data_IF_934689647647
#
_entry.id   IF_934689647647
#
_cell.length_a   1.000
_cell.length_b   1.000
_cell.length_c   1.000
_cell.angle_alpha   90.00
_cell.angle_beta   90.00
_cell.angle_gamma   90.00
#
_symmetry.space_group_name_H-M   'P 1'
#
loop_
_entity.id
_entity.type
_entity.pdbx_description
1 polymer ?
#
# COMPACT_ATOMS: atom_id res chain seq x y z
N UNK A 1 -15.87 26.59 -3.72
CA UNK A 1 -16.88 27.38 -3.28
C UNK A 1 -18.09 26.21 -2.98
N UNK A 2 -18.22 25.84 -1.48
CA UNK A 2 -19.50 25.26 -1.54
C UNK A 2 -20.79 25.84 -1.81
N UNK A 3 -22.00 25.36 -1.98
CA UNK A 3 -23.29 26.20 -2.08
C UNK A 3 -23.87 27.08 -0.94
N UNK A 4 -23.36 26.53 0.36
CA UNK A 4 -23.70 27.67 1.68
C UNK A 4 -22.65 28.94 1.32
N UNK A 5 -21.30 28.63 1.02
CA UNK A 5 -20.58 29.94 0.69
C UNK A 5 -20.82 30.75 -0.54
N UNK A 6 -21.94 30.30 -1.38
CA UNK A 6 -22.57 30.78 -2.86
C UNK A 6 -23.50 31.61 -2.63
N UNK A 7 -24.55 30.82 -1.26
CA UNK A 7 -25.67 31.56 -0.98
C UNK A 7 -25.48 33.10 -0.41
N UNK A 8 -24.43 32.55 0.71
CA UNK A 8 -23.44 33.96 1.59
C UNK A 8 -22.70 34.88 0.69
N UNK A 9 -22.55 34.71 -0.34
CA UNK A 9 -22.16 35.81 -0.98
C UNK A 9 -22.91 36.70 -1.91
N UNK A 10 -24.20 35.87 -2.38
CA UNK A 10 -24.88 36.36 -3.26
C UNK A 10 -25.93 37.43 -1.98
N UNK A 11 -26.26 36.72 -0.69
CA UNK A 11 -26.71 37.67 0.54
C UNK A 11 -26.22 39.27 0.70
N UNK A 12 -24.85 38.84 1.23
CA UNK A 12 -23.69 39.76 1.55
C UNK A 12 -23.50 40.89 0.34
N UNK A 13 -23.55 40.55 -0.91
CA UNK A 13 -23.86 41.93 -2.44
C UNK A 13 -25.07 42.61 -2.02
N UNK A 14 -26.55 41.94 -1.39
CA UNK A 14 -27.63 42.07 -1.96
C UNK A 14 -27.84 43.09 0.12
N UNK A 15 -27.10 43.05 0.76
CA UNK A 15 -27.54 43.36 2.02
C UNK A 15 -25.82 44.78 1.67
N UNK A 16 -24.90 44.76 1.46
CA UNK A 16 -24.48 45.69 1.37
C UNK A 16 -22.89 45.53 0.06
N UNK A 17 -23.41 46.06 -0.72
CA UNK A 17 -22.21 45.71 -1.99
C UNK A 17 -21.66 46.88 -2.05
N UNK A 18 -20.92 47.67 -1.14
CA UNK A 18 -20.12 48.52 -1.00
C UNK A 18 -18.79 47.63 -0.15
N UNK A 19 -19.40 46.70 0.85
CA UNK A 19 -18.30 45.93 1.73
C UNK A 19 -18.08 44.86 0.93
N UNK A 20 -19.26 44.47 0.21
CA UNK A 20 -19.11 43.35 -0.43
C UNK A 20 -17.90 43.79 -1.90
N UNK A 21 -18.07 44.60 -2.54
CA UNK A 21 -16.94 44.68 -3.43
C UNK A 21 -15.20 45.32 -2.96
N UNK A 22 -15.54 45.62 -1.23
CA UNK A 22 -13.78 45.70 -0.53
C UNK A 22 -13.75 44.10 -0.14
N UNK A 23 -14.96 43.12 -0.38
CA UNK A 23 -13.96 41.66 -0.10
C UNK A 23 -13.21 41.01 -1.56
N UNK A 24 -13.00 41.95 -2.68
CA UNK A 24 -11.67 41.97 -3.63
C UNK A 24 -10.48 42.21 -3.27
N UNK A 25 -9.41 41.63 -3.47
CA UNK A 25 -8.55 42.12 -3.46
C UNK A 25 -7.23 41.84 -5.15
N UNK A 26 -6.59 42.16 -5.41
CA UNK A 26 -5.87 41.79 -6.36
C UNK A 26 -4.96 40.90 -6.07
N UNK A 27 -4.50 40.10 -4.89
CA UNK A 27 -3.67 39.18 -4.93
C UNK A 27 -4.66 37.69 -4.64
N UNK A 28 -5.94 37.91 -4.42
CA UNK A 28 -6.62 36.95 -4.04
C UNK A 28 -7.83 36.59 -5.70
N UNK A 29 -8.31 34.79 -5.53
CA UNK A 29 -9.15 34.54 -6.40
C UNK A 29 -10.59 35.79 -6.39
N UNK A 30 -10.88 35.61 -7.69
CA UNK A 30 -12.34 36.27 -8.23
C UNK A 30 -13.28 36.28 -7.53
N UNK A 31 -14.28 37.08 -7.17
CA UNK A 31 -15.66 37.03 -6.18
C UNK A 31 -16.83 37.36 -7.45
N UNK A 32 -16.50 37.82 -8.24
CA UNK A 32 -17.34 38.35 -9.29
C UNK A 32 -18.25 37.47 -10.16
N UNK A 33 -18.34 35.68 -9.71
CA UNK A 33 -18.75 35.07 -10.20
C UNK A 33 -19.04 33.89 -9.72
N UNK A 34 -19.70 34.12 -8.33
CA UNK A 34 -19.47 32.83 -7.23
C UNK A 34 -20.55 31.55 -7.85
N UNK A 35 -19.39 31.00 -8.51
CA UNK A 35 -19.75 29.41 -8.96
C UNK A 35 -19.24 27.73 -7.99
N UNK A 36 -19.80 27.23 -8.10
CA UNK A 36 -19.84 25.63 -7.02
C UNK A 36 -18.57 25.42 -7.32
N UNK A 37 -17.47 25.12 -6.51
CA UNK A 37 -16.12 24.36 -7.28
C UNK A 37 -14.95 25.83 -7.33
N UNK A 38 -15.48 27.12 -7.48
CA UNK A 38 -14.71 27.87 -7.91
C UNK A 38 -13.44 28.15 -6.07
N UNK A 39 -12.12 28.14 -6.67
CA UNK A 39 -11.46 28.81 -5.18
C UNK A 39 -12.45 29.61 -4.54
N UNK A 40 -11.84 29.97 -2.94
CA UNK A 40 -11.71 30.84 -2.07
C UNK A 40 -10.60 31.22 -1.46
N UNK A 41 -10.50 32.57 -1.08
CA UNK A 41 -9.18 32.54 0.08
C UNK A 41 -9.34 32.71 1.43
N UNK A 42 -9.12 32.10 2.64
CA UNK A 42 -9.50 32.08 3.78
C UNK A 42 -9.73 33.33 4.41
N UNK A 43 -8.62 34.34 3.85
CA UNK A 43 -8.97 35.94 4.25
C UNK A 43 -9.99 36.45 3.80
N UNK A 44 -10.88 36.08 2.34
CA UNK A 44 -12.15 35.85 2.12
C UNK A 44 -13.15 35.69 2.81
N UNK A 45 -13.13 34.39 3.07
CA UNK A 45 -14.11 33.64 4.16
C UNK A 45 -14.43 34.24 5.56
N UNK A 46 -12.97 34.57 6.16
CA UNK A 46 -13.42 34.93 7.23
C UNK A 46 -14.33 36.69 6.93
N UNK A 47 -13.39 37.74 6.31
CA UNK A 47 -14.20 39.07 6.25
C UNK A 47 -15.60 38.83 5.83
N UNK A 48 -15.76 37.92 4.97
CA UNK A 48 -17.53 37.53 4.45
C UNK A 48 -18.69 37.02 5.85
N UNK A 49 -17.41 35.91 6.61
CA UNK A 49 -18.36 35.67 8.00
C UNK A 49 -18.49 37.33 8.72
N UNK A 50 -17.76 38.18 8.56
CA UNK A 50 -18.12 39.29 9.74
C UNK A 50 -19.02 39.91 9.11
N UNK A 51 -18.89 40.04 8.31
CA UNK A 51 -19.95 41.01 7.21
C UNK A 51 -21.16 40.33 7.37
N UNK A 52 -21.46 38.75 7.46
CA UNK A 52 -22.55 38.27 7.47
C UNK A 52 -22.90 38.69 9.13
N UNK A 53 -22.22 38.59 9.87
CA UNK A 53 -21.92 38.69 11.28
C UNK A 53 -22.75 40.13 11.56
N UNK A 54 -22.05 40.87 11.35
CA UNK A 54 -22.41 42.27 11.27
C UNK A 54 -24.24 42.57 11.04
N UNK A 55 -24.77 41.92 10.30
CA UNK A 55 -26.18 41.76 9.88
C UNK A 55 -26.76 40.72 10.10
N UNK A 56 -26.13 40.16 11.14
CA UNK A 56 -27.01 39.17 11.55
C UNK A 56 -28.55 39.39 12.33
N UNK A 57 -28.97 40.41 12.95
CA UNK A 57 -29.97 40.65 13.01
C UNK A 57 -30.95 40.46 12.03
N UNK A 58 -30.79 41.09 10.82
CA UNK A 58 -31.61 41.41 9.91
C UNK A 58 -31.79 39.62 9.13
N UNK A 59 -30.74 39.02 9.24
CA UNK A 59 -30.56 37.97 8.27
C UNK A 59 -31.60 36.98 9.59
N UNK A 60 -31.16 36.76 10.66
CA UNK A 60 -32.23 35.95 11.50
C UNK A 60 -33.77 36.11 11.22
N UNK A 61 -34.40 37.46 10.59
CA UNK A 61 -35.75 37.44 10.28
C UNK A 61 -36.45 37.07 9.13
N UNK A 62 -34.90 36.27 8.07
CA UNK A 62 -35.60 35.83 6.99
C UNK A 62 -35.34 34.68 7.30
N UNK A 63 -36.33 33.90 7.44
CA UNK A 63 -36.49 31.96 7.61
C UNK A 63 -36.11 31.31 6.21
N UNK A 64 -35.20 31.35 5.30
CA UNK A 64 -34.53 30.82 4.09
C UNK A 64 -35.58 29.18 4.38
N UNK A 65 -36.22 28.58 3.36
CA UNK A 65 -37.11 27.56 3.17
C UNK A 65 -35.68 25.75 3.00
N UNK A 66 -34.45 26.35 2.99
CA UNK A 66 -33.42 25.27 3.94
C UNK A 66 -32.95 24.97 5.14
N UNK A 67 -33.93 25.62 5.96
CA UNK A 67 -33.88 25.85 7.44
C UNK A 67 -32.72 26.66 8.08
N UNK A 68 -32.18 26.93 9.27
CA UNK A 68 -31.75 28.34 9.68
C UNK A 68 -30.15 28.19 9.54
N UNK A 69 -29.60 28.13 8.45
CA UNK A 69 -28.32 28.32 7.64
C UNK A 69 -27.69 29.58 8.58
N UNK A 70 -27.23 29.58 9.87
CA UNK A 70 -26.31 30.75 10.73
C UNK A 70 -24.84 30.74 9.80
N UNK A 71 -24.97 31.79 9.15
CA UNK A 71 -23.97 32.28 8.57
C UNK A 71 -22.79 32.70 8.78
N UNK A 72 -22.48 31.42 10.23
CA UNK A 72 -20.96 31.48 10.98
C UNK A 72 -20.11 30.96 10.13
N UNK A 73 -18.84 31.10 10.15
CA UNK A 73 -17.32 30.15 10.55
C UNK A 73 -17.35 29.18 9.88
N UNK A 74 -17.85 28.55 10.75
CA UNK A 74 -17.95 26.72 11.19
C UNK A 74 -18.98 26.13 9.73
N UNK A 75 -19.56 27.24 9.65
CA UNK A 75 -20.62 26.45 8.42
C UNK A 75 -20.35 27.20 7.33
N UNK A 76 -20.02 28.02 7.12
CA UNK A 76 -19.17 28.12 5.91
C UNK A 76 -17.92 27.44 5.70
N UNK A 77 -17.12 26.80 7.03
CA UNK A 77 -16.22 25.70 6.39
C UNK A 77 -16.54 24.56 6.45
N UNK A 78 -17.65 24.03 6.54
CA UNK A 78 -18.11 23.24 6.26
C UNK A 78 -18.08 22.14 4.86
N UNK A 79 -17.28 21.52 4.77
CA UNK A 79 -17.39 21.08 3.33
C UNK A 79 -16.69 21.85 2.44
N UNK A 80 -15.79 22.68 2.92
CA UNK A 80 -14.65 23.16 2.58
C UNK A 80 -12.88 22.29 2.24
N UNK A 81 -12.45 22.29 1.19
CA UNK A 81 -11.11 21.40 1.38
C UNK A 81 -10.46 22.22 0.61
N UNK A 82 -9.16 22.28 1.16
CA UNK A 82 -7.87 23.21 0.90
C UNK A 82 -7.45 22.43 -0.65
N UNK A 83 -7.38 23.86 -1.07
CA UNK A 83 -7.27 23.56 -2.60
C UNK A 83 -5.25 23.10 -2.90
N UNK A 84 -5.64 22.35 -3.32
CA UNK A 84 -3.86 22.10 -3.97
C UNK A 84 -3.85 21.79 -5.33
N UNK A 85 -2.57 22.60 -5.53
CA UNK A 85 -2.62 22.65 -7.52
C UNK A 85 -2.18 21.46 -8.09
N UNK A 86 -3.01 21.29 -8.89
CA UNK A 86 -2.78 19.48 -9.49
C UNK A 86 -1.22 19.68 -9.80
N UNK A 87 -0.65 18.42 -9.64
CA UNK A 87 0.52 18.41 -9.82
C UNK A 87 0.81 18.80 -11.60
N UNK A 88 2.56 19.28 -11.67
CA UNK A 88 2.77 19.87 -12.17
C UNK A 88 2.72 18.75 -13.42
N UNK A 89 2.51 18.81 -15.03
CA UNK A 89 2.61 18.19 -15.94
C UNK A 89 4.43 17.34 -15.95
N UNK A 90 4.15 16.22 -15.76
CA UNK A 90 5.08 15.70 -16.36
C UNK A 90 6.31 15.68 -17.45
N UNK A 91 7.52 16.37 -16.77
CA UNK A 91 8.48 16.53 -17.83
C UNK A 91 8.69 15.39 -18.89
N UNK A 92 8.71 15.86 -20.12
CA UNK A 92 9.31 15.36 -21.17
C UNK A 92 10.48 14.30 -21.26
N UNK A 93 10.52 13.29 -21.17
CA UNK A 93 12.12 12.89 -21.02
C UNK A 93 13.25 13.53 -22.39
N UNK A 94 14.35 13.50 -21.42
CA UNK A 94 15.21 14.05 -22.15
C UNK A 94 15.86 13.38 -23.30
N UNK A 95 16.16 13.56 -24.62
CA UNK A 95 16.63 13.42 -25.48
C UNK A 95 18.03 12.43 -25.27
N UNK A 96 18.61 12.19 -24.64
CA UNK A 96 19.91 11.32 -23.92
C UNK A 96 19.16 10.29 -23.01
N UNK A 97 18.37 10.25 -22.45
CA UNK A 97 17.40 9.07 -21.74
C UNK A 97 16.72 8.40 -22.66
N UNK A 98 15.93 9.20 -23.97
CA UNK A 98 15.61 8.62 -25.21
C UNK A 98 16.81 7.50 -26.06
N UNK A 99 17.45 8.22 -26.26
CA UNK A 99 18.73 7.45 -26.57
C UNK A 99 19.23 6.12 -26.27
N UNK A 100 19.62 6.23 -25.15
CA UNK A 100 20.02 5.45 -23.60
C UNK A 100 19.04 4.21 -23.81
N UNK A 101 17.80 4.35 -23.86
CA UNK A 101 16.69 3.54 -24.05
C UNK A 101 16.34 2.92 -25.16
N UNK A 102 16.76 3.76 -26.20
CA UNK A 102 16.41 2.71 -27.64
C UNK A 102 17.82 1.78 -27.78
N UNK A 103 19.21 2.23 -26.88
CA UNK A 103 20.09 1.27 -26.69
C UNK A 103 20.16 0.37 -26.21
N UNK A 104 19.55 0.78 -24.94
CA UNK A 104 19.42 -0.74 -24.00
C UNK A 104 18.72 -1.71 -24.67
N UNK A 105 16.95 -1.16 -25.18
CA UNK A 105 15.84 -2.25 -26.05
C UNK A 105 17.33 -3.29 -27.17
N UNK A 106 18.27 -2.08 -27.93
CA UNK A 106 18.74 -2.88 -28.98
C UNK A 106 19.76 -3.91 -28.11
N UNK A 107 20.55 -3.83 -27.46
CA UNK A 107 21.27 -4.92 -26.52
C UNK A 107 20.90 -5.93 -26.15
N UNK A 108 19.09 -5.28 -25.50
CA UNK A 108 17.69 -7.09 -25.13
C UNK A 108 17.76 -7.86 -26.17
N UNK A 109 17.01 -7.23 -27.24
CA UNK A 109 16.75 -7.49 -28.31
C UNK A 109 17.90 -8.70 -28.96
N UNK A 110 19.67 -7.76 -28.73
CA UNK A 110 20.53 -9.00 -29.27
C UNK A 110 20.80 -9.80 -28.44
N UNK A 111 20.64 -9.81 -27.10
CA UNK A 111 20.84 -11.14 -26.75
C UNK A 111 19.74 -11.85 -26.50
N UNK A 112 18.72 -11.50 -26.85
CA UNK A 112 17.59 -12.65 -27.25
C UNK A 112 17.71 -13.05 -28.77
N UNK A 113 18.17 -12.43 -29.42
CA UNK A 113 18.26 -13.17 -30.69
C UNK A 113 19.67 -14.29 -30.95
N UNK A 114 20.37 -13.80 -29.68
CA UNK A 114 21.91 -14.42 -29.59
C UNK A 114 21.33 -16.06 -28.87
N UNK A 115 20.59 -15.67 -27.88
CA UNK A 115 19.89 -17.00 -27.52
C UNK A 115 19.35 -18.14 -28.03
N UNK A 116 18.16 -17.25 -29.53
CA UNK A 116 17.50 -18.34 -30.16
C UNK A 116 18.41 -18.70 -30.96
N UNK A 117 19.47 -18.00 -31.42
CA UNK A 117 20.85 -18.88 -32.91
C UNK A 117 21.46 -19.71 -32.02
N UNK A 118 21.84 -19.60 -31.12
CA UNK A 118 22.45 -20.56 -30.06
C UNK A 118 21.98 -20.99 -28.77
N UNK A 119 21.07 -21.61 -28.84
CA UNK A 119 20.63 -21.95 -27.55
C UNK A 119 21.68 -22.36 -26.63
N UNK A 120 21.60 -22.10 -25.36
CA UNK A 120 22.58 -22.77 -24.35
C UNK A 120 22.32 -24.31 -24.62
N UNK A 121 23.26 -25.04 -24.40
CA UNK A 121 22.98 -26.48 -23.84
C UNK A 121 22.59 -26.36 -22.56
N UNK A 122 21.33 -27.82 -22.81
CA UNK A 122 20.27 -27.11 -21.99
C UNK A 122 20.40 -27.48 -20.11
N UNK A 123 20.89 -26.22 -19.65
CA UNK A 123 21.06 -26.72 -18.22
C UNK A 123 20.38 -27.85 -17.45
N UNK A 124 20.85 -29.09 -17.38
CA UNK A 124 19.70 -30.01 -16.51
C UNK A 124 19.02 -29.09 -15.24
N UNK A 125 17.98 -28.89 -16.02
CA UNK A 125 16.57 -28.28 -14.98
C UNK A 125 16.57 -29.10 -13.95
N UNK A 126 16.45 -28.81 -12.43
CA UNK A 126 16.47 -29.31 -11.17
C UNK A 126 15.39 -30.37 -11.23
N UNK A 127 14.34 -30.01 -12.21
CA UNK A 127 13.75 -31.31 -12.37
C UNK A 127 14.11 -32.73 -13.01
N UNK A 128 14.35 -32.20 -13.86
CA UNK A 128 15.32 -33.59 -15.16
C UNK A 128 16.57 -34.20 -13.58
N UNK A 129 17.06 -33.65 -13.16
CA UNK A 129 17.94 -34.22 -11.81
C UNK A 129 17.20 -34.79 -10.65
N UNK A 130 16.20 -34.29 -10.36
CA UNK A 130 15.13 -34.65 -8.77
C UNK A 130 13.71 -34.96 -9.09
N UNK A 131 13.57 -35.61 -10.03
CA UNK A 131 12.26 -35.95 -10.45
C UNK A 131 11.63 -36.49 -9.33
N UNK A 132 11.72 -36.90 -8.48
CA UNK A 132 11.02 -37.19 -7.19
C UNK A 132 10.80 -36.24 -6.07
N UNK A 133 11.30 -34.66 -6.65
CA UNK A 133 11.04 -33.74 -5.62
C UNK A 133 9.81 -33.19 -6.13
N UNK A 134 8.75 -32.31 -4.56
CA UNK A 134 7.47 -31.97 -4.78
C UNK A 134 7.55 -30.86 -5.48
N UNK A 135 8.75 -30.36 -5.91
CA UNK A 135 9.08 -29.10 -6.79
C UNK A 135 8.49 -29.04 -8.35
N UNK A 136 8.60 -30.54 -9.16
CA UNK A 136 9.20 -30.80 -10.15
C UNK A 136 7.50 -31.03 -10.72
N UNK A 137 6.26 -30.81 -9.92
CA UNK A 137 5.05 -31.33 -10.09
C UNK A 137 4.60 -29.51 -10.10
N UNK A 138 5.09 -28.07 -10.05
CA UNK A 138 4.77 -26.88 -10.61
C UNK A 138 5.39 -26.94 -12.23
N UNK A 139 4.35 -25.99 -12.70
CA UNK A 139 4.67 -25.09 -13.71
C UNK A 139 6.14 -24.64 -13.72
N UNK A 140 7.24 -24.57 -14.33
CA UNK A 140 8.37 -24.65 -14.28
C UNK A 140 8.90 -23.36 -14.32
N UNK A 141 7.73 -21.89 -15.08
CA UNK A 141 7.37 -20.79 -15.13
C UNK A 141 7.33 -20.24 -13.50
N UNK A 142 6.58 -21.19 -12.75
CA UNK A 142 5.69 -20.89 -11.04
C UNK A 142 7.05 -20.86 -10.49
N UNK A 143 7.75 -22.03 -10.65
CA UNK A 143 8.88 -22.37 -9.76
C UNK A 143 10.25 -21.48 -9.98
N UNK A 144 10.31 -21.17 -11.05
CA UNK A 144 11.32 -20.06 -11.06
C UNK A 144 10.71 -18.80 -10.94
N UNK A 145 9.73 -18.15 -10.29
CA UNK A 145 9.63 -17.24 -9.78
C UNK A 145 9.52 -17.42 -8.41
N UNK A 146 9.21 -18.36 -7.72
CA UNK A 146 8.55 -18.42 -6.59
C UNK A 146 10.16 -19.13 -5.72
N UNK A 147 11.04 -19.58 -6.51
CA UNK A 147 12.36 -19.61 -5.83
C UNK A 147 13.05 -18.49 -6.45
N UNK A 148 12.97 -17.33 -6.98
CA UNK A 148 13.62 -15.86 -6.92
C UNK A 148 13.01 -14.96 -5.93
N UNK A 149 11.86 -15.28 -5.58
CA UNK A 149 10.72 -14.14 -4.52
C UNK A 149 11.13 -15.02 -3.07
N UNK A 150 11.44 -16.48 -2.72
CA UNK A 150 11.44 -16.80 -1.97
C UNK A 150 13.17 -16.71 -1.11
N UNK A 151 13.83 -16.08 -2.28
CA UNK A 151 15.62 -16.03 -1.85
C UNK A 151 15.50 -14.87 -1.52
N UNK A 152 14.84 -13.47 -1.81
CA UNK A 152 14.83 -12.15 -1.81
C UNK A 152 13.98 -12.06 -0.36
N UNK A 153 12.95 -12.50 0.04
CA UNK A 153 12.78 -12.71 1.43
C UNK A 153 13.71 -13.24 2.60
N UNK A 154 14.44 -14.01 2.50
CA UNK A 154 15.21 -14.88 3.32
C UNK A 154 16.57 -14.11 3.18
N UNK A 155 16.98 -13.74 1.74
CA UNK A 155 18.26 -12.56 2.38
C UNK A 155 17.93 -11.03 3.04
N UNK A 156 16.38 -10.76 2.84
CA UNK A 156 16.30 -9.39 3.18
C UNK A 156 15.78 -9.18 4.57
N UNK A 157 15.36 -10.64 5.18
CA UNK A 157 15.66 -10.81 6.81
C UNK A 157 16.68 -11.46 7.48
N UNK A 158 17.81 -11.96 6.45
CA UNK A 158 18.83 -12.13 7.06
C UNK A 158 19.32 -10.43 7.41
N UNK A 159 19.70 -9.46 6.16
CA UNK A 159 20.25 -8.32 6.11
C UNK A 159 19.63 -7.71 7.49
N UNK A 160 18.50 -7.73 7.49
CA UNK A 160 18.13 -7.06 8.59
C UNK A 160 18.26 -7.24 9.96
N UNK A 161 18.66 -9.06 10.29
CA UNK A 161 19.13 -9.39 11.43
C UNK A 161 20.27 -8.89 11.56
N UNK A 162 21.26 -8.64 10.27
CA UNK A 162 22.63 -8.17 10.99
C UNK A 162 22.90 -7.08 11.06
N UNK A 163 21.86 -6.17 10.25
CA UNK A 163 21.49 -4.48 10.65
C UNK A 163 21.34 -4.28 12.21
N UNK A 164 20.81 -5.05 12.97
CA UNK A 164 20.14 -5.31 14.02
C UNK A 164 21.41 -5.63 15.33
N UNK A 165 21.92 -6.20 14.69
CA UNK A 165 22.82 -6.80 15.44
C UNK A 165 24.23 -6.27 15.42
N UNK A 166 24.38 -5.72 14.61
CA UNK A 166 25.26 -4.46 14.73
C UNK A 166 25.12 -3.62 15.04
N UNK A 167 23.68 -2.82 15.18
CA UNK A 167 23.75 -1.67 15.75
C UNK A 167 23.05 -1.46 17.58
N UNK A 168 23.27 -3.43 18.08
CA UNK A 168 23.19 -3.72 19.38
C UNK A 168 24.44 -3.65 19.77
N UNK A 169 25.29 -4.30 19.05
CA UNK A 169 26.90 -4.32 19.40
C UNK A 169 27.26 -2.88 19.87
N UNK A 170 26.90 -1.46 18.80
CA UNK A 170 27.65 -1.12 18.49
C UNK A 170 27.10 0.46 20.01
N UNK A 171 25.99 0.18 20.24
CA UNK A 171 25.15 0.75 20.97
C UNK A 171 25.58 0.58 22.55
N UNK A 172 25.68 -0.65 22.72
CA UNK A 172 25.80 -1.44 24.03
C UNK A 172 27.94 -1.46 23.93
N UNK A 173 28.45 -1.52 23.28
CA UNK A 173 29.79 -0.92 22.83
C UNK A 173 30.04 0.57 23.96
N UNK A 174 29.14 1.81 22.54
CA UNK A 174 29.71 2.69 23.67
C UNK A 174 28.60 2.88 24.84
N UNK A 175 27.81 2.03 25.48
CA UNK A 175 27.45 2.46 26.72
C UNK A 175 27.99 1.61 27.57
N UNK A 176 28.64 0.35 27.37
CA UNK A 176 29.93 0.45 28.87
C UNK A 176 30.90 0.99 28.43
N UNK A 177 31.28 1.67 27.34
CA UNK A 177 32.56 3.00 27.27
C UNK A 177 32.48 3.81 28.49
N UNK A 178 31.24 4.40 28.39
CA UNK A 178 30.47 5.35 28.75
C UNK A 178 30.68 5.06 30.34
N UNK A 179 29.73 4.11 30.70
CA UNK A 179 29.78 3.27 31.60
C UNK A 179 31.21 3.47 33.00
N UNK A 180 32.23 2.75 32.22
CA UNK A 180 33.33 2.26 32.31
C UNK A 180 34.52 3.72 32.39
N UNK A 181 33.79 4.39 32.45
CA UNK A 181 34.29 6.15 32.23
C UNK A 181 35.68 6.23 33.25
N UNK A 182 35.15 5.65 34.82
CA UNK A 182 36.20 6.41 36.07
C UNK A 182 37.07 5.09 35.66
N UNK A 183 37.21 4.03 34.80
CA UNK A 183 38.59 2.72 34.67
C UNK A 183 39.49 3.77 33.86
N UNK A 184 40.80 2.64 34.17
CA UNK A 184 41.91 2.91 33.28
C UNK A 184 41.87 2.01 32.03
N UNK A 185 41.91 3.07 30.81
CA UNK A 185 42.30 2.64 29.72
C UNK A 185 41.86 1.35 28.91
N UNK A 186 42.69 0.06 29.06
CA UNK A 186 43.14 -1.03 29.41
C UNK A 186 41.77 -1.80 29.84
N UNK A 187 40.98 -1.56 30.72
CA UNK A 187 40.15 -2.12 31.26
C UNK A 187 39.03 -2.18 30.86
N UNK A 188 38.51 -0.50 30.63
CA UNK A 188 37.67 -0.26 29.76
C UNK A 188 37.63 -0.91 28.73
N UNK A 189 38.76 -0.98 27.68
CA UNK A 189 38.84 -1.36 26.58
C UNK A 189 38.15 -2.69 26.08
N UNK A 190 39.08 -3.46 27.60
CA UNK A 190 38.79 -5.10 27.50
C UNK A 190 37.07 -5.60 28.17
N UNK A 191 36.83 -4.36 28.91
CA UNK A 191 35.41 -4.76 29.56
C UNK A 191 34.08 -4.43 28.00
N UNK A 192 34.52 -3.14 27.51
CA UNK A 192 33.55 -2.65 26.14
C UNK A 192 34.08 -4.33 25.08
N UNK A 193 34.75 -4.39 24.90
CA UNK A 193 34.62 -5.76 23.56
C UNK A 193 34.02 -6.75 24.51
N UNK A 194 34.39 -7.40 25.34
CA UNK A 194 33.89 -8.31 26.21
C UNK A 194 32.36 -8.64 26.18
N UNK A 195 31.77 -7.54 26.80
CA UNK A 195 30.29 -7.13 26.91
C UNK A 195 29.69 -7.20 25.64
N UNK A 196 30.42 -6.74 24.44
CA UNK A 196 29.43 -6.57 23.30
C UNK A 196 30.10 -7.91 22.72
N UNK A 197 30.70 -8.38 22.38
CA UNK A 197 30.92 -9.80 22.32
C UNK A 197 29.54 -11.16 22.90
N UNK A 198 29.65 -10.90 24.72
CA UNK A 198 28.77 -11.67 24.95
C UNK A 198 27.08 -10.86 24.51
N UNK A 199 26.72 -10.21 24.18
CA UNK A 199 25.45 -9.52 23.95
C UNK A 199 25.50 -10.27 22.14
N UNK A 200 26.30 -10.04 21.57
CA UNK A 200 26.63 -10.93 20.05
C UNK A 200 25.90 -12.21 19.83
N UNK A 201 26.33 -12.84 21.04
CA UNK A 201 26.24 -14.17 21.47
C UNK A 201 24.87 -14.86 22.28
N UNK A 202 24.19 -13.70 22.68
CA UNK A 202 23.15 -13.38 23.22
C UNK A 202 21.87 -13.23 21.66
N UNK A 203 22.21 -12.26 21.03
CA UNK A 203 21.42 -12.66 20.06
C UNK A 203 21.46 -13.13 19.01
N UNK A 204 22.52 -14.20 18.82
CA UNK A 204 22.81 -15.25 17.73
C UNK A 204 21.77 -16.62 18.20
N UNK A 205 21.77 -16.66 19.40
CA UNK A 205 21.10 -17.47 20.35
C UNK A 205 19.90 -17.38 20.34
N UNK A 206 19.12 -16.29 20.74
CA UNK A 206 17.98 -15.70 20.74
C UNK A 206 17.71 -16.08 18.83
N UNK A 207 17.85 -15.34 17.98
CA UNK A 207 17.23 -15.96 16.33
C UNK A 207 17.28 -17.14 15.82
N UNK A 208 18.68 -18.07 16.31
CA UNK A 208 18.56 -19.29 16.50
C UNK A 208 17.59 -20.08 17.01
N UNK A 209 17.20 -19.77 18.05
CA UNK A 209 16.07 -20.08 18.61
C UNK A 209 14.60 -20.04 18.09
N UNK A 210 14.47 -18.45 17.54
CA UNK A 210 13.23 -18.22 16.60
C UNK A 210 13.18 -18.88 15.29
N UNK A 211 14.06 -19.22 14.66
CA UNK A 211 14.43 -19.53 13.56
C UNK A 211 14.02 -21.34 13.94
N UNK A 212 14.52 -22.03 14.37
CA UNK A 212 14.38 -23.34 15.02
C UNK A 212 12.44 -23.36 15.55
N UNK A 213 11.97 -22.73 16.03
CA UNK A 213 10.90 -22.41 16.39
C UNK A 213 9.86 -22.30 15.55
N UNK A 214 10.13 -21.40 14.21
CA UNK A 214 9.52 -21.19 13.15
C UNK A 214 9.43 -22.34 12.35
N UNK A 215 10.54 -22.92 11.71
CA UNK A 215 10.78 -24.05 11.23
C UNK A 215 9.76 -25.09 12.16
N UNK A 216 10.00 -25.14 13.07
CA UNK A 216 8.92 -26.51 13.62
C UNK A 216 7.54 -26.39 13.68
N UNK A 217 7.31 -25.24 13.54
CA UNK A 217 5.44 -24.36 13.36
C UNK A 217 5.37 -24.62 11.61
N UNK A 218 6.09 -24.80 11.18
CA UNK A 218 6.15 -25.21 9.59
C UNK A 218 5.72 -26.66 9.45
N UNK A 219 6.82 -27.00 10.02
CA UNK A 219 6.58 -28.76 9.83
C UNK A 219 5.46 -29.23 10.56
N UNK A 220 5.45 -28.80 11.55
CA UNK A 220 3.57 -29.08 12.26
C UNK A 220 2.32 -28.80 11.30
N UNK A 221 2.55 -27.95 10.60
CA UNK A 221 1.46 -27.18 9.86
C UNK A 221 1.33 -28.07 8.22
N UNK A 222 2.81 -28.34 7.91
CA UNK A 222 2.55 -29.40 6.70
C UNK A 222 2.10 -30.60 7.00
N UNK A 223 2.02 -31.48 8.59
CA UNK A 223 1.67 -32.37 8.65
C UNK A 223 0.35 -32.63 8.83
N UNK A 224 -0.91 -31.32 9.11
CA UNK A 224 -2.04 -31.18 9.06
C UNK A 224 -2.67 -31.62 7.60
N UNK A 225 -3.29 -33.07 7.47
CA UNK A 225 -3.90 -33.08 6.32
C UNK A 225 -4.70 -32.02 5.54
N UNK A 226 -4.60 -31.43 4.94
CA UNK A 226 -5.54 -30.62 4.05
C UNK A 226 -6.60 -31.33 3.57
N UNK A 227 -8.27 -31.20 4.26
CA UNK A 227 -9.22 -31.54 3.72
C UNK A 227 -9.68 -30.94 2.39
N UNK A 228 -9.23 -30.70 1.44
CA UNK A 228 -9.52 -29.47 0.25
C UNK A 228 -10.98 -30.25 0.24
N UNK A 229 -12.00 -29.67 0.25
CA UNK A 229 -13.54 -29.92 0.08
C UNK A 229 -13.66 -29.52 -1.18
N UNK A 230 -13.95 -29.97 -2.16
CA UNK A 230 -14.26 -29.60 -4.02
C UNK A 230 -15.85 -28.80 -3.79
N UNK A 231 -16.04 -27.54 -3.36
CA UNK A 231 -17.48 -26.89 -3.66
C UNK A 231 -17.83 -27.21 -4.93
N UNK A 232 -17.16 -27.20 -6.04
CA UNK A 232 -18.38 -27.34 -7.39
C UNK A 232 -17.52 -27.91 -8.73
N UNK A 233 -18.22 -29.14 -8.88
CA UNK A 233 -17.18 -29.63 -9.94
C UNK A 233 -17.87 -29.18 -11.26
N UNK A 234 -17.76 -28.42 -12.23
CA UNK A 234 -18.74 -28.18 -13.43
C UNK A 234 -18.00 -29.26 -14.39
N UNK A 235 -19.12 -29.82 -14.49
CA UNK A 235 -18.69 -31.28 -15.48
C UNK A 235 -19.22 -30.61 -16.91
N UNK A 236 -18.77 -30.33 -17.50
CA UNK A 236 -18.63 -29.68 -19.11
C UNK A 236 -18.95 -31.16 -19.75
N UNK A 237 -20.10 -31.81 -19.57
CA UNK A 237 -20.78 -32.71 -20.91
C UNK A 237 -21.13 -32.61 -22.15
N UNK A 238 -20.32 -32.49 -23.19
CA UNK A 238 -20.05 -32.38 -24.46
C UNK A 238 -21.48 -32.77 -25.26
N UNK A 239 -22.40 -32.49 -24.86
CA UNK A 239 -23.57 -32.54 -25.67
C UNK A 239 -24.26 -31.42 -26.71
N UNK A 240 -24.28 -31.15 -27.89
CA UNK A 240 -25.09 -30.07 -27.65
C UNK A 240 -26.53 -30.20 -28.56
N UNK A 241 -27.52 -29.89 -28.13
CA UNK A 241 -28.97 -30.04 -29.12
C UNK A 241 -29.93 -29.39 -27.76
N UNK A 242 -30.22 -28.40 -28.56
CA UNK A 242 -31.31 -27.23 -27.66
C UNK A 242 -32.83 -28.51 -27.26
N UNK A 243 -33.31 -27.66 -26.14
CA UNK A 243 -35.17 -27.50 -26.30
C UNK A 243 -35.23 -26.98 -24.68
N UNK A 244 -35.80 -25.81 -24.61
CA UNK A 244 -37.10 -25.34 -23.54
C UNK A 244 -37.23 -25.91 -22.84
N UNK A 245 -37.99 -26.45 -21.98
CA UNK A 245 -39.24 -26.48 -21.18
C UNK A 245 -39.14 -26.16 -19.68
N UNK A 246 -39.66 -25.34 -19.05
CA UNK A 246 -40.16 -25.26 -17.40
C UNK A 246 -40.78 -26.40 -16.95
N UNK A 247 -40.32 -26.45 -15.27
CA UNK A 247 -41.67 -26.26 -14.38
C UNK A 247 -41.10 -26.63 -12.96
N UNK A 248 -41.21 -26.12 -11.89
CA UNK A 248 -41.16 -25.96 -10.45
C UNK A 248 -40.40 -26.73 -9.27
N UNK A 249 -40.04 -26.15 -8.76
CA UNK A 249 -39.05 -26.16 -7.05
C UNK A 249 -40.52 -27.25 -6.13
N UNK A 250 -39.93 -28.20 -5.94
CA UNK A 250 -40.58 -28.63 -4.54
C UNK A 250 -39.22 -29.67 -3.76
N UNK A 251 -39.60 -29.41 -2.60
CA UNK A 251 -38.46 -30.17 -1.49
C UNK A 251 -38.74 -31.53 -1.71
N UNK A 252 -37.64 -32.39 -1.50
CA UNK A 252 -37.25 -33.23 -0.37
C UNK A 252 -36.23 -34.04 -0.30
N UNK A 253 -35.63 -34.00 0.72
CA UNK A 253 -34.35 -34.77 1.22
C UNK A 253 -33.76 -35.95 0.24
N UNK A 254 -32.30 -35.99 0.38
CA UNK A 254 -31.59 -36.72 1.06
C UNK A 254 -30.14 -36.55 0.56
N UNK A 255 -29.46 -36.85 1.86
CA UNK A 255 -28.12 -37.07 1.82
C UNK A 255 -27.79 -37.61 0.80
N UNK A 256 -26.66 -37.86 0.02
CA UNK A 256 -25.23 -38.41 -0.30
C UNK A 256 -24.53 -38.20 -1.59
N UNK A 257 -23.47 -37.80 -1.19
CA UNK A 257 -22.56 -37.40 -2.62
C UNK A 257 -21.18 -36.74 -2.41
N UNK A 258 -21.05 -36.60 -1.30
CA UNK A 258 -19.43 -36.25 -0.90
C UNK A 258 -18.67 -37.34 -1.07
N UNK A 259 -17.68 -37.84 -2.27
CA UNK A 259 -16.71 -38.17 -2.13
C UNK A 259 -15.59 -37.97 -1.94
N UNK A 260 -14.73 -38.27 -1.00
CA UNK A 260 -13.70 -37.99 -0.47
C UNK A 260 -12.74 -39.11 -0.88
N UNK A 261 -11.92 -38.73 -1.84
CA UNK A 261 -10.81 -39.12 -2.20
C UNK A 261 -9.38 -39.59 -1.37
N UNK A 262 -9.45 -40.98 -0.32
CA UNK A 262 -8.90 -40.79 0.32
C UNK A 262 -7.37 -41.54 -0.39
N UNK A 263 -6.62 -40.50 -0.54
CA UNK A 263 -5.36 -40.43 -1.34
C UNK A 263 -4.33 -41.17 -0.47
N UNK A 264 -4.23 -42.74 -0.77
CA UNK A 264 -3.22 -43.57 -0.42
C UNK A 264 -1.66 -43.32 -0.76
N UNK A 265 -1.28 -42.62 0.71
CA UNK A 265 0.23 -42.26 0.12
C UNK A 265 1.14 -42.90 1.07
N UNK A 266 1.83 -43.73 0.18
CA UNK A 266 2.61 -44.61 0.71
C UNK A 266 3.81 -43.97 0.59
#
# INVERSE_FOLDING_TARGET
MTPVIVRALEKAAILDADQHSALQRDSEPSLEDPKLGNPISHSQLIDLSKLLKQHSAVLDQESDEDGPLRYRLDSLLKGSKVYFPPPPPKKEPTPEYKALMARLRREEEARAYERMINPPPAVESFSQRFPTSSLGHLDPREAALADDDISYAEVHRQIILIINVLVSIIASSVFIWMAARHWTAPKRLGLSMAGSLLIAVAEVIIYSGYVRRAKEAKEKEKKRPEIKKIIESWVIDGSVEDKTESVSVEQDKTNDGIRYRKGKHR
#
